data_IF_266280947625
#
_entry.id   IF_266280947625
#
_cell.length_a   1.000
_cell.length_b   1.000
_cell.length_c   1.000
_cell.angle_alpha   90.00
_cell.angle_beta   90.00
_cell.angle_gamma   90.00
#
_symmetry.space_group_name_H-M   'P 1'
#
loop_
_entity.id
_entity.type
_entity.pdbx_description
1 polymer ?
#
# COMPACT_ATOMS: atom_id res chain seq x y z
N UNK A 1 18.63 -69.71 -65.04
CA UNK A 1 19.21 -68.23 -65.57
C UNK A 1 17.62 -67.62 -65.41
N UNK A 2 17.16 -67.03 -64.03
CA UNK A 2 16.08 -66.15 -64.28
C UNK A 2 16.01 -65.18 -64.72
N UNK A 3 14.89 -65.08 -65.76
CA UNK A 3 14.11 -63.68 -66.14
C UNK A 3 12.99 -63.94 -66.66
N UNK A 4 12.07 -63.69 -65.42
CA UNK A 4 11.01 -62.93 -65.69
C UNK A 4 10.56 -61.51 -65.00
N UNK A 5 9.95 -60.74 -65.97
CA UNK A 5 9.54 -59.42 -65.55
C UNK A 5 8.59 -59.22 -64.41
N UNK A 6 9.02 -58.67 -63.46
CA UNK A 6 8.02 -57.86 -62.36
C UNK A 6 8.17 -56.40 -63.32
N UNK A 7 6.69 -56.84 -63.85
CA UNK A 7 5.87 -55.48 -64.76
C UNK A 7 5.25 -55.07 -63.52
N UNK A 8 5.81 -54.23 -62.78
CA UNK A 8 4.72 -53.67 -62.02
C UNK A 8 4.38 -52.41 -62.63
N UNK A 9 2.71 -52.28 -62.54
CA UNK A 9 2.11 -51.35 -63.14
C UNK A 9 1.77 -50.59 -62.35
N UNK A 10 2.77 -49.93 -62.13
CA UNK A 10 2.22 -48.73 -60.93
C UNK A 10 1.75 -47.36 -62.03
N UNK A 11 0.39 -47.02 -61.80
CA UNK A 11 -0.21 -46.24 -62.76
C UNK A 11 -0.13 -45.02 -62.03
N UNK A 12 1.06 -44.16 -62.91
CA UNK A 12 1.39 -42.79 -62.62
C UNK A 12 0.82 -41.75 -63.02
N UNK A 13 -0.30 -42.21 -62.88
CA UNK A 13 -1.68 -40.90 -63.49
C UNK A 13 -2.29 -39.92 -62.00
N UNK A 14 -1.94 -40.06 -60.94
CA UNK A 14 -2.08 -39.14 -59.69
C UNK A 14 -1.27 -38.46 -59.08
N UNK A 15 -0.36 -37.80 -59.69
CA UNK A 15 0.38 -36.93 -59.33
C UNK A 15 -0.42 -36.12 -58.83
N UNK A 16 -0.88 -35.60 -57.63
CA UNK A 16 -1.08 -33.93 -56.87
C UNK A 16 -0.27 -32.81 -57.09
N UNK A 17 -1.04 -31.85 -58.17
CA UNK A 17 -0.27 -30.44 -58.30
C UNK A 17 -0.30 -29.95 -56.89
N UNK A 18 0.31 -30.07 -56.29
CA UNK A 18 0.58 -29.02 -54.90
C UNK A 18 0.36 -27.64 -54.90
N UNK A 19 1.01 -26.93 -55.82
CA UNK A 19 0.98 -25.73 -56.08
C UNK A 19 -0.34 -25.08 -57.23
N UNK A 20 -0.99 -26.00 -57.70
CA UNK A 20 -2.31 -25.77 -58.26
C UNK A 20 -3.22 -25.62 -56.76
N UNK A 21 -3.29 -26.67 -56.20
CA UNK A 21 -3.98 -26.78 -54.91
C UNK A 21 -3.83 -25.45 -54.31
N UNK A 22 -2.59 -25.53 -54.02
CA UNK A 22 -1.62 -24.02 -53.21
C UNK A 22 -2.86 -22.55 -53.69
N UNK A 23 -2.60 -22.71 -54.70
CA UNK A 23 -2.71 -21.25 -55.01
C UNK A 23 -4.79 -21.39 -55.18
N UNK A 24 -5.44 -22.59 -55.68
CA UNK A 24 -6.44 -22.37 -55.75
C UNK A 24 -7.04 -22.51 -54.11
N UNK A 25 -6.53 -22.65 -53.14
CA UNK A 25 -6.84 -22.78 -51.81
C UNK A 25 -6.08 -21.50 -51.57
N UNK A 26 -5.18 -20.63 -51.93
CA UNK A 26 -4.64 -19.18 -51.45
C UNK A 26 -6.17 -17.97 -52.00
N UNK A 27 -6.69 -18.53 -53.17
CA UNK A 27 -7.05 -17.52 -53.74
C UNK A 27 -9.12 -17.82 -53.19
N UNK A 28 -9.14 -19.17 -53.19
CA UNK A 28 -10.50 -18.89 -52.54
C UNK A 28 -10.81 -19.00 -51.33
N UNK A 29 -10.42 -19.33 -50.60
CA UNK A 29 -9.99 -19.30 -49.05
C UNK A 29 -9.56 -17.79 -48.44
N UNK A 30 -8.23 -17.74 -48.47
CA UNK A 30 -6.84 -17.03 -48.16
C UNK A 30 -7.26 -15.23 -48.52
N UNK A 31 -7.33 -14.99 -50.04
CA UNK A 31 -7.34 -13.68 -50.54
C UNK A 31 -8.08 -13.11 -50.36
N UNK A 32 -7.93 -11.67 -49.52
CA UNK A 32 -9.33 -10.94 -49.46
C UNK A 32 -9.80 -10.79 -48.10
N UNK A 33 -9.11 -11.88 -47.14
CA UNK A 33 -9.42 -11.88 -45.68
C UNK A 33 -8.50 -10.70 -45.25
N UNK A 34 -9.44 -10.00 -43.80
CA UNK A 34 -8.91 -8.89 -43.26
C UNK A 34 -7.82 -9.68 -41.72
N UNK A 35 -6.23 -9.09 -41.57
CA UNK A 35 -6.35 -9.54 -40.56
C UNK A 35 -7.33 -8.97 -39.36
N UNK A 36 -7.74 -10.05 -39.00
CA UNK A 36 -8.39 -9.81 -37.57
C UNK A 36 -8.40 -9.12 -36.35
N UNK A 37 -8.31 -7.80 -36.48
CA UNK A 37 -8.31 -6.93 -35.28
C UNK A 37 -9.38 -7.26 -33.92
N UNK A 38 -8.76 -8.34 -32.86
CA UNK A 38 -9.40 -9.03 -32.07
C UNK A 38 -9.83 -7.18 -31.16
N UNK A 39 -11.04 -6.90 -31.42
CA UNK A 39 -11.74 -6.19 -30.08
C UNK A 39 -11.78 -7.16 -29.06
N UNK A 40 -11.63 -7.48 -27.94
CA UNK A 40 -12.08 -8.40 -27.08
C UNK A 40 -12.39 -7.33 -25.99
N UNK A 41 -13.71 -7.79 -26.21
CA UNK A 41 -14.57 -6.74 -25.20
C UNK A 41 -14.01 -7.52 -23.71
N UNK A 42 -12.83 -6.75 -23.59
CA UNK A 42 -12.35 -6.81 -21.89
C UNK A 42 -13.76 -6.38 -21.37
N UNK A 43 -14.30 -7.56 -20.47
CA UNK A 43 -14.86 -6.76 -18.91
C UNK A 43 -13.76 -6.09 -18.20
N UNK A 44 -13.66 -5.29 -18.09
CA UNK A 44 -13.66 -4.66 -17.51
C UNK A 44 -13.52 -5.13 -15.98
N UNK A 45 -13.20 -6.35 -15.35
CA UNK A 45 -13.14 -6.83 -14.10
C UNK A 45 -12.50 -5.50 -13.49
N UNK A 46 -13.55 -5.35 -12.59
CA UNK A 46 -12.82 -3.94 -11.36
C UNK A 46 -11.77 -4.45 -10.55
N UNK A 47 -10.70 -5.18 -10.87
CA UNK A 47 -9.56 -4.30 -10.60
C UNK A 47 -8.86 -3.06 -10.98
N UNK A 48 -9.43 -2.77 -11.36
CA UNK A 48 -9.03 -0.91 -12.54
C UNK A 48 -8.82 -0.29 -11.48
N UNK A 49 -9.47 -0.36 -10.39
CA UNK A 49 -10.21 0.75 -9.46
C UNK A 49 -9.84 0.22 -8.00
N UNK A 50 -9.06 -0.76 -7.83
CA UNK A 50 -7.42 -0.53 -6.91
C UNK A 50 -7.40 0.26 -6.38
N UNK A 51 -7.88 1.52 -5.20
CA UNK A 51 -7.44 2.47 -5.14
C UNK A 51 -5.61 2.78 -4.64
N UNK A 52 -5.08 1.94 -4.39
CA UNK A 52 -3.37 1.44 -4.74
C UNK A 52 -2.89 1.77 -6.29
N UNK A 53 -3.69 1.20 -6.74
CA UNK A 53 -3.23 1.25 -8.52
C UNK A 53 -3.67 3.05 -8.95
N UNK A 54 -4.98 3.28 -8.55
CA UNK A 54 -4.89 4.71 -8.33
C UNK A 54 -3.88 5.62 -8.09
N UNK A 55 -3.58 5.74 -6.65
CA UNK A 55 -2.58 6.52 -6.37
C UNK A 55 -1.30 6.35 -7.35
N UNK A 56 -0.78 5.24 -7.59
CA UNK A 56 0.22 4.94 -8.04
C UNK A 56 0.19 5.47 -9.84
N UNK A 57 -1.07 5.61 -10.59
CA UNK A 57 -0.69 6.12 -11.70
C UNK A 57 -0.95 7.82 -11.69
N UNK A 58 -1.48 8.68 -10.30
CA UNK A 58 -1.62 9.81 -10.09
C UNK A 58 -0.34 10.43 -10.35
N UNK A 59 0.53 9.43 -9.02
CA UNK A 59 1.80 9.57 -8.52
C UNK A 59 3.01 9.84 -9.85
N UNK A 60 2.82 8.78 -10.65
CA UNK A 60 3.53 8.49 -11.57
C UNK A 60 3.54 9.59 -12.85
N UNK A 61 2.31 10.07 -12.77
CA UNK A 61 1.85 11.33 -13.69
C UNK A 61 2.04 12.78 -13.61
N UNK A 62 2.14 12.65 -12.32
CA UNK A 62 2.14 14.14 -11.04
C UNK A 62 3.61 13.83 -10.19
N UNK A 63 4.55 13.76 -10.45
CA UNK A 63 5.97 13.56 -9.76
C UNK A 63 5.65 14.47 -8.40
N UNK A 64 5.27 15.66 -8.20
CA UNK A 64 5.30 16.40 -6.85
C UNK A 64 4.52 16.02 -5.76
N UNK A 65 3.13 14.76 -6.32
CA UNK A 65 2.22 13.91 -5.61
C UNK A 65 3.23 12.88 -4.48
N UNK A 66 3.98 12.55 -5.62
CA UNK A 66 4.64 11.64 -5.71
C UNK A 66 6.33 11.43 -3.74
N UNK A 67 6.42 13.10 -4.20
CA UNK A 67 7.31 13.53 -3.39
C UNK A 67 6.96 14.41 -2.37
N UNK A 68 4.91 14.53 -2.17
CA UNK A 68 4.99 15.08 -1.37
C UNK A 68 4.77 14.83 0.45
N UNK A 69 5.33 15.41 1.20
CA UNK A 69 5.13 15.40 2.37
C UNK A 69 4.49 15.64 3.33
N UNK A 70 3.81 15.75 4.31
CA UNK A 70 2.65 16.55 5.53
C UNK A 70 3.05 15.94 6.93
N UNK A 71 4.30 15.26 7.25
CA UNK A 71 4.55 14.76 8.50
C UNK A 71 4.75 15.65 9.61
N UNK A 72 5.57 17.23 9.25
CA UNK A 72 5.55 18.14 9.50
C UNK A 72 4.64 19.24 10.45
N UNK A 73 2.89 18.79 9.84
CA UNK A 73 1.99 19.27 10.08
C UNK A 73 0.67 18.42 10.18
N UNK A 74 1.03 17.10 10.60
CA UNK A 74 -0.30 16.21 10.52
C UNK A 74 -0.81 16.33 12.13
N UNK A 75 -0.14 16.46 13.06
CA UNK A 75 -0.76 16.81 14.67
C UNK A 75 -1.44 17.72 14.62
N UNK A 76 -1.35 18.95 13.49
CA UNK A 76 -2.17 20.15 13.80
C UNK A 76 -3.44 19.80 12.76
N UNK A 77 -3.94 18.83 12.50
CA UNK A 77 -5.03 18.68 11.90
C UNK A 77 -6.25 18.54 12.44
N UNK A 78 -7.36 18.72 12.07
CA UNK A 78 -8.42 18.47 13.04
C UNK A 78 -8.56 16.87 12.93
N UNK A 79 -8.25 15.75 11.66
CA UNK A 79 -8.04 14.98 11.43
C UNK A 79 -7.58 13.65 12.60
N UNK A 80 -6.20 14.19 12.43
CA UNK A 80 -4.89 13.80 13.93
C UNK A 80 -5.91 13.07 15.14
N UNK A 81 -6.53 14.15 15.56
CA UNK A 81 -7.54 13.62 16.88
C UNK A 81 -9.10 13.72 17.12
N UNK A 82 -9.64 13.06 15.55
CA UNK A 82 -10.78 12.47 14.99
C UNK A 82 -10.59 11.66 16.15
N UNK A 83 -12.11 10.87 16.16
CA UNK A 83 -13.03 9.56 16.73
C UNK A 83 -11.92 8.66 16.07
N UNK A 84 -12.19 7.17 16.04
CA UNK A 84 -12.69 6.02 14.72
C UNK A 84 -13.12 6.21 13.43
N UNK A 85 -14.53 6.51 14.20
CA UNK A 85 -15.67 6.78 13.21
C UNK A 85 -15.36 7.32 12.07
N UNK A 86 -14.83 8.85 12.52
CA UNK A 86 -14.95 10.05 11.72
C UNK A 86 -13.25 9.98 10.75
N UNK A 87 -12.62 9.00 11.31
CA UNK A 87 -11.18 8.73 10.44
C UNK A 87 -11.78 7.39 9.15
N UNK A 88 -12.52 6.79 10.01
CA UNK A 88 -12.79 5.85 8.86
C UNK A 88 -13.80 6.59 7.79
N UNK A 89 -14.87 7.50 8.17
CA UNK A 89 -15.30 8.56 7.28
C UNK A 89 -14.73 9.29 6.45
N UNK A 90 -13.37 9.96 7.11
CA UNK A 90 -12.80 10.74 6.14
C UNK A 90 -11.88 9.81 5.03
N UNK A 91 -11.47 8.34 5.18
CA UNK A 91 -10.78 7.72 4.17
C UNK A 91 -11.66 7.18 3.33
N UNK A 92 -13.22 6.84 3.82
CA UNK A 92 -14.37 6.97 2.54
C UNK A 92 -14.00 8.09 1.35
N UNK A 93 -14.62 9.21 2.04
CA UNK A 93 -14.04 10.45 1.34
C UNK A 93 -12.92 10.68 0.21
N UNK A 94 -11.46 10.02 1.38
CA UNK A 94 -10.27 9.90 0.21
C UNK A 94 -10.33 9.10 -0.94
N UNK A 95 -11.51 8.26 -0.92
CA UNK A 95 -11.19 7.08 -1.64
C UNK A 95 -11.89 7.52 -3.04
N UNK A 96 -13.43 8.54 -2.51
CA UNK A 96 -13.81 9.00 -3.48
C UNK A 96 -13.27 10.18 -4.37
N UNK A 97 -11.98 11.25 -3.30
CA UNK A 97 -11.22 12.13 -4.71
C UNK A 97 -10.03 11.45 -5.09
N UNK A 98 -9.70 10.09 -4.82
CA UNK A 98 -8.48 9.61 -5.62
C UNK A 98 -9.07 9.36 -6.80
N UNK A 99 -10.60 8.47 -6.77
CA UNK A 99 -11.57 8.03 -7.87
C UNK A 99 -11.27 9.14 -8.84
N UNK A 100 -12.28 10.37 -8.25
CA UNK A 100 -11.78 11.68 -9.16
C UNK A 100 -10.69 11.67 -9.78
N UNK A 101 -9.80 12.21 -9.15
CA UNK A 101 -8.53 12.30 -9.19
C UNK A 101 -8.28 11.41 -10.51
N UNK A 102 -7.89 9.94 -10.70
CA UNK A 102 -7.71 9.24 -11.68
C UNK A 102 -8.70 9.66 -13.07
N UNK A 103 -10.03 9.86 -12.73
CA UNK A 103 -10.70 10.48 -14.01
C UNK A 103 -10.13 11.53 -14.40
N UNK A 104 -9.67 12.98 -13.61
CA UNK A 104 -9.54 13.38 -13.92
C UNK A 104 -8.03 13.84 -14.24
N UNK A 105 -7.16 13.19 -14.42
CA UNK A 105 -5.75 13.16 -14.42
C UNK A 105 -5.23 14.47 -14.63
N UNK A 106 -5.49 15.32 -16.07
CA UNK A 106 -4.95 16.12 -16.71
C UNK A 106 -4.92 17.86 -16.26
N UNK A 107 -6.26 17.75 -15.17
CA UNK A 107 -6.56 19.18 -14.67
C UNK A 107 -5.97 18.61 -13.28
N UNK A 108 -5.41 18.14 -12.86
CA UNK A 108 -4.83 18.35 -11.30
C UNK A 108 -4.37 19.75 -11.10
N UNK A 109 -5.36 20.26 -10.17
CA UNK A 109 -4.53 21.38 -9.47
C UNK A 109 -4.01 20.79 -8.44
N UNK A 110 -2.59 20.73 -7.92
CA UNK A 110 -1.78 19.89 -7.19
C UNK A 110 -1.60 20.68 -5.89
N UNK A 111 -1.63 22.15 -5.91
CA UNK A 111 -1.53 22.89 -5.08
C UNK A 111 -2.66 23.90 -4.27
N UNK A 112 -3.73 23.14 -5.19
CA UNK A 112 -5.09 23.40 -4.41
C UNK A 112 -5.09 22.84 -3.19
N UNK A 113 -6.25 23.35 -1.74
CA UNK A 113 -6.12 23.07 -0.74
C UNK A 113 -7.30 21.82 -0.85
N UNK A 114 -6.89 20.54 -0.02
CA UNK A 114 -8.11 19.86 -0.18
C UNK A 114 -8.84 20.09 0.31
N UNK A 115 -9.55 20.91 1.11
CA UNK A 115 -10.58 21.13 1.39
C UNK A 115 -11.51 21.94 0.93
N UNK A 116 -10.64 23.21 -0.24
CA UNK A 116 -11.33 23.59 -1.14
C UNK A 116 -11.90 22.77 -2.82
N UNK A 117 -11.24 21.55 -2.65
CA UNK A 117 -11.80 20.68 -3.36
C UNK A 117 -12.96 19.75 -2.99
N UNK A 118 -12.62 19.51 -1.87
CA UNK A 118 -14.22 18.72 -1.08
C UNK A 118 -15.38 19.87 -0.92
N UNK A 119 -14.54 21.50 -0.84
CA UNK A 119 -16.37 22.13 -1.12
C UNK A 119 -16.24 22.17 -2.66
N UNK A 120 -16.07 22.12 -3.81
CA UNK A 120 -16.37 21.82 -5.04
C UNK A 120 -16.96 20.51 -5.70
N UNK A 121 -16.40 19.50 -5.04
CA UNK A 121 -16.93 18.06 -4.76
C UNK A 121 -18.16 17.89 -3.97
N UNK A 122 -18.88 19.46 -3.60
CA UNK A 122 -19.97 19.35 -2.65
C UNK A 122 -20.08 18.05 -1.16
N UNK A 123 -18.82 17.98 -1.24
CA UNK A 123 -19.11 16.82 0.69
C UNK A 123 -19.17 18.33 1.59
N UNK A 124 -20.22 17.93 2.52
CA UNK A 124 -20.64 17.91 3.28
C UNK A 124 -19.38 19.14 4.39
N UNK A 125 -19.98 20.19 4.70
CA UNK A 125 -19.09 21.37 5.42
C UNK A 125 -18.53 20.46 6.94
N UNK A 126 -19.22 19.98 7.78
CA UNK A 126 -19.00 19.36 8.71
C UNK A 126 -17.56 18.16 8.74
N UNK A 127 -17.58 17.58 7.20
CA UNK A 127 -17.07 16.48 7.36
C UNK A 127 -15.90 16.29 6.82
N UNK A 128 -15.77 17.73 5.60
CA UNK A 128 -14.39 18.10 5.04
C UNK A 128 -13.94 18.77 6.04
N UNK A 129 -14.39 19.40 7.22
CA UNK A 129 -13.83 20.46 8.47
C UNK A 129 -12.78 19.74 8.91
N UNK A 130 -12.76 17.93 8.98
CA UNK A 130 -11.56 17.34 9.81
C UNK A 130 -10.16 17.56 8.98
N UNK A 131 -10.18 17.74 7.82
CA UNK A 131 -9.01 18.36 6.90
C UNK A 131 -8.30 19.28 7.18
N UNK A 132 -9.24 20.48 7.95
CA UNK A 132 -8.91 22.03 7.91
C UNK A 132 -7.35 21.40 9.42
N UNK A 133 -6.55 22.59 9.19
CA UNK A 133 -6.22 22.97 10.72
C UNK A 133 -6.74 23.16 12.08
N UNK A 134 -6.06 22.70 13.02
CA UNK A 134 -6.61 23.07 14.20
C UNK A 134 -5.95 24.22 14.66
N UNK A 135 -6.38 25.37 15.60
CA UNK A 135 -6.29 26.63 15.45
C UNK A 135 -5.55 27.69 14.44
N UNK A 136 -5.34 29.01 14.20
CA UNK A 136 -5.10 29.90 13.14
C UNK A 136 -3.66 29.54 13.48
N UNK A 137 -3.21 28.66 12.10
CA UNK A 137 -1.76 29.23 11.40
C UNK A 137 -1.50 30.12 10.28
N UNK A 138 -1.19 31.57 10.64
CA UNK A 138 -0.82 32.07 9.21
C UNK A 138 0.40 31.78 8.70
N UNK A 139 0.88 30.86 8.64
CA UNK A 139 2.63 30.20 7.45
C UNK A 139 1.38 29.25 6.62
N UNK A 140 1.15 30.10 5.44
CA UNK A 140 0.92 29.12 4.34
C UNK A 140 1.49 28.14 3.56
N UNK A 141 2.73 27.13 4.75
CA UNK A 141 3.07 26.71 4.23
C UNK A 141 3.11 25.40 4.72
N UNK A 142 2.30 25.11 6.11
CA UNK A 142 1.83 24.33 6.30
C UNK A 142 0.66 23.41 5.76
N UNK A 143 0.36 23.75 4.53
CA UNK A 143 -1.63 23.26 4.15
C UNK A 143 -1.59 21.97 3.57
N UNK A 144 -2.95 21.86 3.90
CA UNK A 144 -2.94 20.08 3.58
C UNK A 144 -3.76 20.37 2.15
N UNK A 145 -3.14 20.54 0.85
CA UNK A 145 -3.45 20.50 -0.44
C UNK A 145 -3.53 18.79 -1.17
N UNK A 146 -4.22 19.18 -2.38
CA UNK A 146 -4.41 18.39 -3.27
C UNK A 146 -2.94 17.06 -3.64
N UNK A 147 -1.79 17.25 -3.64
CA UNK A 147 -0.38 16.95 -4.00
C UNK A 147 -0.55 15.63 -2.21
N UNK A 148 -0.91 15.73 -1.58
CA UNK A 148 -0.80 15.39 -0.56
C UNK A 148 -1.56 13.69 -0.35
N UNK A 149 -2.94 14.06 -1.16
CA UNK A 149 -3.92 13.02 -1.13
C UNK A 149 -3.49 11.04 -1.08
N UNK A 150 -2.43 11.11 -1.92
CA UNK A 150 -2.09 9.59 -1.82
C UNK A 150 -1.18 9.26 -0.53
N UNK A 151 -0.19 10.12 0.12
CA UNK A 151 0.61 9.81 1.23
C UNK A 151 -0.15 10.26 2.55
N UNK A 152 -1.72 10.95 2.43
CA UNK A 152 -2.67 10.74 3.28
C UNK A 152 -3.29 9.89 3.32
N UNK A 153 -3.81 9.34 2.32
CA UNK A 153 -4.63 8.15 2.04
C UNK A 153 -3.62 6.94 3.08
N UNK A 154 -2.56 6.45 2.65
CA UNK A 154 -1.75 5.49 3.16
C UNK A 154 -1.86 5.71 4.79
N UNK A 155 -1.33 6.81 4.78
CA UNK A 155 -1.64 7.25 6.53
C UNK A 155 -2.85 6.79 7.01
N UNK A 156 -3.58 7.26 6.49
CA UNK A 156 -5.32 7.02 7.28
C UNK A 156 -5.70 5.26 7.34
N UNK A 157 -5.13 5.32 6.14
CA UNK A 157 -5.62 3.36 6.11
C UNK A 157 -5.05 2.56 6.75
N UNK A 158 -3.85 3.41 7.35
CA UNK A 158 -2.81 2.55 8.25
C UNK A 158 -3.94 2.73 9.72
N UNK A 159 -4.20 3.94 10.02
CA UNK A 159 -5.15 4.14 11.37
C UNK A 159 -6.16 3.05 11.65
N UNK A 160 -7.04 3.31 10.30
CA UNK A 160 -8.84 2.62 10.14
C UNK A 160 -8.06 1.28 10.62
N UNK A 161 -7.17 0.84 9.57
CA UNK A 161 -6.51 -1.00 10.19
C UNK A 161 -6.09 -1.38 10.70
N UNK A 162 -5.43 -0.27 11.92
CA UNK A 162 -5.06 -0.66 13.76
C UNK A 162 -5.67 -0.86 14.29
N UNK A 163 -7.18 0.32 14.08
CA UNK A 163 -8.26 0.38 15.19
C UNK A 163 -9.03 -0.99 15.19
N UNK A 164 -8.95 -1.74 13.88
CA UNK A 164 -9.87 -2.96 13.65
C UNK A 164 -8.76 -3.61 13.93
N UNK A 165 -7.63 -4.21 13.84
CA UNK A 165 -6.83 -5.09 13.60
C UNK A 165 -6.18 -5.77 15.01
N UNK A 166 -6.38 -6.95 14.95
CA UNK A 166 -5.34 -7.73 16.56
C UNK A 166 -4.05 -6.98 16.97
N UNK A 167 -4.32 -6.66 18.13
CA UNK A 167 -3.44 -5.77 18.75
C UNK A 167 -1.87 -6.34 19.02
N UNK A 168 -2.17 -7.26 18.91
CA UNK A 168 -0.96 -8.73 18.72
C UNK A 168 0.39 -8.27 17.86
N UNK A 169 -0.02 -7.41 16.57
CA UNK A 169 0.66 -7.21 15.38
C UNK A 169 0.91 -6.16 15.14
N UNK A 170 2.34 -5.52 14.65
CA UNK A 170 2.26 -4.04 13.84
C UNK A 170 2.77 -4.55 12.28
N UNK A 171 2.98 -6.03 12.05
CA UNK A 171 3.47 -6.12 10.75
C UNK A 171 2.58 -5.82 9.61
N UNK A 172 1.25 -5.28 9.58
CA UNK A 172 0.86 -4.90 8.41
C UNK A 172 1.45 -3.13 8.47
N UNK A 173 2.20 -2.61 9.23
CA UNK A 173 2.10 -1.25 9.42
C UNK A 173 3.38 -0.93 9.01
N UNK A 174 5.05 -1.70 9.07
CA UNK A 174 5.88 -1.44 8.57
C UNK A 174 6.47 -2.10 7.62
N UNK A 175 7.32 -1.23 7.04
CA UNK A 175 7.98 -2.32 5.72
C UNK A 175 8.86 -3.69 6.39
N UNK A 176 8.44 -4.72 5.59
CA UNK A 176 9.21 -5.73 5.52
C UNK A 176 10.63 -5.43 6.08
N UNK A 177 11.60 -4.76 5.76
CA UNK A 177 12.72 -4.58 6.14
C UNK A 177 13.06 -4.52 7.64
N UNK A 178 11.51 -4.33 7.68
CA UNK A 178 11.67 -3.68 9.87
C UNK A 178 10.89 -5.12 10.18
N UNK A 179 10.42 -6.37 9.52
CA UNK A 179 9.77 -7.52 10.03
C UNK A 179 11.06 -8.73 10.62
N UNK A 180 12.36 -8.25 10.47
CA UNK A 180 13.02 -9.35 10.64
C UNK A 180 13.14 -10.14 11.92
N UNK A 181 13.00 -11.63 12.19
CA UNK A 181 12.76 -12.19 13.48
C UNK A 181 14.11 -12.30 14.63
N UNK A 182 13.82 -11.84 15.71
CA UNK A 182 14.91 -11.28 16.61
C UNK A 182 15.22 -12.87 17.01
N UNK A 183 16.57 -12.45 17.52
CA UNK A 183 17.12 -13.92 18.18
C UNK A 183 16.88 -13.79 19.72
N UNK A 184 17.82 -14.93 20.16
CA UNK A 184 17.13 -15.53 21.36
C UNK A 184 17.14 -14.83 22.73
N UNK A 185 18.76 -14.29 22.35
CA UNK A 185 18.85 -13.33 23.20
C UNK A 185 18.14 -12.07 23.41
N UNK A 186 17.87 -11.20 22.00
CA UNK A 186 16.84 -10.69 22.27
C UNK A 186 15.56 -10.05 22.77
N UNK A 187 15.03 -11.77 22.32
CA UNK A 187 13.85 -12.10 22.82
C UNK A 187 13.83 -12.53 24.62
N UNK A 188 14.83 -13.07 25.14
CA UNK A 188 14.79 -12.88 26.65
C UNK A 188 14.95 -11.76 27.46
N UNK A 189 15.99 -10.89 26.93
CA UNK A 189 15.76 -9.27 27.30
C UNK A 189 13.99 -8.78 27.43
N UNK A 190 13.72 -8.87 25.94
CA UNK A 190 12.19 -8.25 26.74
C UNK A 190 11.31 -8.90 26.78
N UNK A 191 11.04 -10.32 27.56
CA UNK A 191 10.46 -10.77 28.32
C UNK A 191 10.74 -10.53 30.11
N UNK A 192 12.01 -9.89 30.26
CA UNK A 192 12.86 -9.30 31.57
C UNK A 192 11.77 -8.22 31.66
N UNK A 193 12.35 -7.83 30.39
CA UNK A 193 11.72 -6.15 30.39
C UNK A 193 10.37 -6.04 30.78
N UNK A 194 9.28 -6.86 30.09
CA UNK A 194 8.00 -6.77 30.42
C UNK A 194 7.79 -7.04 31.86
N UNK A 195 8.34 -8.65 32.73
CA UNK A 195 8.32 -8.99 33.67
C UNK A 195 8.63 -7.38 34.81
N UNK A 196 9.93 -6.70 34.24
CA UNK A 196 10.08 -5.41 35.40
C UNK A 196 9.28 -4.47 35.13
N UNK A 197 7.89 -4.27 34.15
CA UNK A 197 7.38 -3.38 33.75
C UNK A 197 6.32 -3.50 34.20
N UNK A 198 5.37 -2.17 35.09
CA UNK A 198 4.23 -2.17 35.47
C UNK A 198 3.24 -2.42 34.49
N UNK A 199 2.26 -3.32 34.32
CA UNK A 199 0.92 -3.20 33.37
C UNK A 199 0.60 -1.94 32.98
N UNK A 200 0.31 -0.82 33.97
CA UNK A 200 -0.22 0.13 33.23
C UNK A 200 1.08 0.70 32.12
N UNK A 201 2.28 0.52 32.33
CA UNK A 201 3.42 1.63 32.11
C UNK A 201 3.62 0.38 30.69
N UNK A 202 3.11 -0.22 30.36
CA UNK A 202 3.65 -1.36 29.18
C UNK A 202 2.36 -1.10 28.25
N UNK A 203 1.27 -1.21 28.66
CA UNK A 203 0.37 -0.85 27.81
C UNK A 203 0.29 0.35 27.16
N UNK A 204 0.66 1.44 28.01
CA UNK A 204 1.41 2.89 27.11
C UNK A 204 2.51 2.74 26.41
N UNK A 205 3.56 2.03 26.81
CA UNK A 205 4.39 1.73 25.53
C UNK A 205 4.44 0.43 24.34
N UNK A 206 3.42 -0.38 25.00
CA UNK A 206 2.88 -0.72 23.44
C UNK A 206 2.11 0.04 22.37
N UNK A 207 0.96 0.74 23.39
CA UNK A 207 0.31 1.63 22.25
C UNK A 207 1.20 2.85 21.67
N UNK A 208 2.29 3.46 22.29
CA UNK A 208 3.09 4.47 21.66
C UNK A 208 3.81 3.93 20.65
N UNK A 209 4.59 2.16 20.55
CA UNK A 209 4.95 1.63 20.28
C UNK A 209 4.54 1.68 18.29
N UNK A 210 3.07 1.12 18.49
CA UNK A 210 1.90 0.60 17.71
C UNK A 210 1.54 2.06 17.27
N UNK A 211 1.60 3.28 17.78
CA UNK A 211 1.05 4.74 16.85
C UNK A 211 3.04 5.16 16.07
N UNK A 212 4.08 4.84 16.72
CA UNK A 212 4.82 5.10 16.23
C UNK A 212 5.39 4.08 14.59
N UNK A 213 4.88 2.91 14.92
CA UNK A 213 4.76 1.90 13.43
C UNK A 213 3.96 2.44 12.43
N UNK A 214 2.91 2.77 13.29
CA UNK A 214 1.61 3.61 12.32
C UNK A 214 2.26 4.71 11.68
N UNK A 215 2.62 5.90 12.53
CA UNK A 215 3.69 7.22 11.59
C UNK A 215 4.89 7.37 10.78
N UNK A 216 5.69 6.02 11.13
CA UNK A 216 6.88 6.26 10.58
C UNK A 216 6.92 4.72 9.66
N UNK A 217 6.57 3.21 10.11
CA UNK A 217 6.59 2.22 9.71
C UNK A 217 6.82 2.05 8.22
N UNK A 218 6.60 3.04 7.75
CA UNK A 218 6.84 2.92 5.65
C UNK A 218 8.11 4.09 4.97
N UNK A 219 8.42 5.06 6.41
CA UNK A 219 9.59 5.77 5.95
C UNK A 219 11.19 4.49 6.23
N UNK A 220 11.78 4.52 4.75
CA UNK A 220 13.01 3.73 4.83
C UNK A 220 14.16 4.56 5.35
N UNK A 221 14.50 3.64 6.61
CA UNK A 221 15.85 4.25 7.24
C UNK A 221 16.82 3.39 7.43
N UNK A 222 17.89 3.07 7.61
CA UNK A 222 19.04 2.79 7.98
C UNK A 222 18.50 1.92 8.91
N UNK A 223 17.48 0.52 8.63
CA UNK A 223 17.30 -0.54 9.85
C UNK A 223 18.17 -1.21 10.51
N UNK A 224 19.63 -1.30 10.31
CA UNK A 224 20.72 -1.46 11.41
C UNK A 224 21.59 -0.53 12.04
N UNK A 225 21.39 0.07 11.61
CA UNK A 225 21.69 1.83 12.52
C UNK A 225 21.06 2.56 13.32
N UNK A 226 20.27 2.45 12.91
CA UNK A 226 19.21 3.27 13.86
C UNK A 226 18.14 2.93 14.40
N UNK A 227 18.56 3.10 16.16
CA UNK A 227 17.87 2.56 17.35
C UNK A 227 16.05 3.22 17.25
N UNK A 228 14.99 2.62 17.56
CA UNK A 228 14.16 2.44 17.62
C UNK A 228 13.47 3.12 19.05
N UNK A 229 14.19 3.07 20.03
CA UNK A 229 13.77 3.51 21.34
C UNK A 229 14.44 5.43 20.85
N UNK A 230 15.05 5.71 20.79
CA UNK A 230 14.75 7.08 19.99
C UNK A 230 12.99 7.90 20.11
N UNK A 231 12.28 7.11 19.53
CA UNK A 231 10.99 7.59 19.29
C UNK A 231 9.89 7.37 20.10
N UNK A 232 10.46 6.12 21.46
CA UNK A 232 10.10 6.13 22.83
C UNK A 232 10.09 6.98 23.67
N UNK A 233 10.94 8.17 23.47
CA UNK A 233 11.28 8.84 24.18
C UNK A 233 10.05 9.71 25.71
N UNK A 234 9.11 9.59 25.20
CA UNK A 234 8.31 10.21 26.33
C UNK A 234 7.38 8.98 27.10
N UNK A 235 7.93 7.78 27.38
CA UNK A 235 7.66 6.36 27.87
C UNK A 235 8.84 6.52 28.49
N UNK A 236 8.23 6.06 29.83
CA UNK A 236 8.95 5.21 31.02
C UNK A 236 9.69 4.15 30.94
N UNK A 237 11.14 4.58 30.31
CA UNK A 237 11.81 2.90 29.39
C UNK A 237 13.25 2.13 29.93
N UNK A 238 13.15 2.43 31.69
CA UNK A 238 13.82 2.43 32.59
C UNK A 238 14.44 0.69 32.69
N UNK A 239 13.72 0.35 31.81
CA UNK A 239 14.57 -1.51 31.47
C UNK A 239 14.24 -1.81 30.31
N UNK A 240 14.31 -0.96 29.25
CA UNK A 240 14.04 -1.22 28.30
C UNK A 240 15.24 -1.66 27.30
N UNK A 241 15.38 -2.74 26.63
CA UNK A 241 16.80 -3.23 25.86
C UNK A 241 17.10 -2.63 24.97
N UNK A 242 17.67 -1.53 24.91
CA UNK A 242 17.97 -0.30 23.94
C UNK A 242 19.13 -0.75 22.56
N UNK A 243 19.98 -1.77 23.14
CA UNK A 243 21.02 -2.54 22.59
C UNK A 243 20.74 -3.46 21.72
N UNK A 244 19.36 -4.07 21.57
CA UNK A 244 18.96 -5.13 20.81
C UNK A 244 17.42 -4.51 19.74
N UNK A 245 17.19 -3.24 20.06
CA UNK A 245 15.68 -3.31 19.86
C UNK A 245 16.25 -1.99 18.53
N UNK A 246 16.74 -2.54 17.32
CA UNK A 246 17.07 -1.48 16.30
C UNK A 246 15.51 -1.56 15.39
N UNK A 247 15.24 -1.10 14.16
CA UNK A 247 14.39 -0.86 13.26
C UNK A 247 13.76 -2.14 12.86
N UNK A 248 15.04 -2.67 11.77
CA UNK A 248 14.98 -4.56 11.28
C UNK A 248 14.13 -5.33 12.61
N UNK A 249 14.40 -5.40 13.73
CA UNK A 249 13.52 -5.81 14.58
C UNK A 249 11.94 -5.80 15.04
N UNK A 250 11.86 -4.30 14.72
CA UNK A 250 10.46 -3.87 15.69
C UNK A 250 9.29 -4.63 15.77
N UNK A 251 8.64 -5.04 14.60
CA UNK A 251 7.54 -5.60 14.37
C UNK A 251 7.76 -7.30 14.97
N UNK A 252 9.08 -7.99 15.21
CA UNK A 252 9.09 -9.27 16.42
C UNK A 252 9.13 -8.81 17.23
N UNK A 253 10.00 -7.80 18.04
CA UNK A 253 10.13 -7.53 19.29
C UNK A 253 8.90 -6.84 19.72
N UNK A 254 7.80 -6.40 19.18
CA UNK A 254 6.65 -5.83 19.45
C UNK A 254 5.90 -7.26 19.94
N UNK A 255 5.28 -7.98 18.80
CA UNK A 255 4.84 -8.89 18.94
C UNK A 255 5.78 -9.88 19.75
N UNK A 256 6.40 -10.14 20.28
CA UNK A 256 7.04 -10.70 21.66
C UNK A 256 6.39 -9.91 23.07
N UNK A 257 6.96 -8.70 22.80
CA UNK A 257 6.69 -7.85 24.15
C UNK A 257 4.82 -8.15 24.33
N UNK A 258 4.36 -8.13 23.14
CA UNK A 258 2.39 -8.12 23.46
C UNK A 258 2.25 -9.83 23.68
N UNK A 259 2.71 -10.33 23.37
CA UNK A 259 2.45 -11.60 23.91
C UNK A 259 3.00 -12.31 25.23
N UNK A 260 4.08 -12.12 25.53
CA UNK A 260 4.41 -12.00 27.03
C UNK A 260 3.22 -11.15 28.05
N UNK A 261 3.22 -10.10 27.72
CA UNK A 261 2.09 -9.04 28.56
C UNK A 261 1.04 -9.92 28.88
N UNK A 262 0.49 -10.26 27.61
CA UNK A 262 -0.59 -10.84 27.72
C UNK A 262 -0.46 -12.55 28.68
N UNK A 263 0.54 -12.80 28.55
CA UNK A 263 0.59 -14.50 29.46
C UNK A 263 0.84 -13.85 31.06
N UNK A 264 1.62 -12.85 31.61
CA UNK A 264 2.36 -12.35 32.63
C UNK A 264 0.66 -11.91 33.16
N UNK A 265 0.00 -10.97 32.55
CA UNK A 265 -1.15 -10.78 33.29
C UNK A 265 -2.48 -11.28 32.97
N UNK A 266 -2.42 -12.23 32.16
CA UNK A 266 -4.04 -12.69 32.24
C UNK A 266 -5.01 -11.88 31.18
N UNK A 267 -4.90 -11.59 30.40
CA UNK A 267 -5.59 -10.60 29.62
C UNK A 267 -6.70 -11.41 28.38
#
# INVERSE_FOLDING_TARGET
>A
MISFKDEVFHDKSKCFDLESIENDIRHTFVHGRRPLTFIIPLFEYRSGFDIHSCITTIETRHKKCKNAQFQSFWDKLNLSAASPLEKQKALGMLNDVIVYFYQNLNNLQVNMRLTELLEKLHFEKKDWGLFSQRGYSNDGRDQLCVKHVGVLWRQLHNIVQSERLDESSIAPFVLEIYRQPLTGEAQTQIKEFVKKTSMGTMKGILKAWREIAYKQGHIKRNAKAEDFTHMLKHCDLKYFPHQFLKWEHCAAAYECAYQYACQEWKI
#
